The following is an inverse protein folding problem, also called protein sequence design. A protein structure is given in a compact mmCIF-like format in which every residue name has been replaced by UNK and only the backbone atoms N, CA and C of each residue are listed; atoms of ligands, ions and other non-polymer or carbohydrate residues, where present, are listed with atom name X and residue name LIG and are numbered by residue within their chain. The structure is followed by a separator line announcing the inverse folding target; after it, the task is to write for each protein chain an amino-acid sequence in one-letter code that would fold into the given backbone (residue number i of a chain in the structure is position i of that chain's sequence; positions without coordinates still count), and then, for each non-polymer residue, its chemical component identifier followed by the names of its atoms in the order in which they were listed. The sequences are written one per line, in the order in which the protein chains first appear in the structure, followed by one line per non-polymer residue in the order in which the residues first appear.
data_IF_286406632249
#
_entry.id   IF_286406632249
#
_cell.length_a   1.000
_cell.length_b   1.000
_cell.length_c   1.000
_cell.angle_alpha   90.00
_cell.angle_beta   90.00
_cell.angle_gamma   90.00
#
_symmetry.space_group_name_H-M   'P 1'
#
loop_
_entity.id
_entity.type
_entity.pdbx_description
1 polymer ?
#
# COMPACT_ATOMS: atom_id res chain seq x y z
N UNK A 1 32.40 2.14 37.41
CA UNK A 1 31.78 2.56 36.06
C UNK A 1 31.38 1.30 35.85
N UNK A 2 29.86 0.94 36.06
CA UNK A 2 28.98 1.79 35.17
C UNK A 2 28.70 1.58 33.41
N UNK A 3 28.46 1.43 32.26
CA UNK A 3 26.96 0.84 32.66
C UNK A 3 26.83 -0.16 31.05
N UNK A 4 26.39 -1.05 30.90
CA UNK A 4 24.62 -1.86 31.09
C UNK A 4 23.89 -1.34 29.66
N UNK A 5 23.97 -2.84 28.63
CA UNK A 5 22.37 -2.74 27.82
C UNK A 5 22.08 -2.41 26.68
N UNK A 6 21.89 -2.76 25.95
CA UNK A 6 20.10 -3.83 25.82
C UNK A 6 20.50 -4.67 24.75
N UNK A 7 19.99 -6.11 24.54
CA UNK A 7 19.90 -7.24 24.35
C UNK A 7 18.41 -7.01 24.04
N UNK A 8 18.31 -7.09 22.45
CA UNK A 8 16.68 -7.42 21.87
C UNK A 8 15.75 -8.48 22.51
N UNK A 9 14.66 -8.38 23.32
CA UNK A 9 13.99 -9.07 23.89
C UNK A 9 12.67 -9.23 22.54
N UNK A 10 12.67 -10.26 21.71
CA UNK A 10 11.69 -10.82 20.56
C UNK A 10 10.76 -11.45 21.95
N UNK A 11 9.86 -10.97 22.17
CA UNK A 11 8.56 -11.13 23.20
C UNK A 11 7.51 -12.09 21.80
N UNK A 12 7.27 -13.41 21.78
CA UNK A 12 6.50 -13.79 21.22
C UNK A 12 5.27 -14.24 22.32
N UNK A 13 4.07 -13.31 22.02
CA UNK A 13 2.97 -13.36 22.63
C UNK A 13 2.51 -14.31 22.72
N UNK A 14 2.21 -15.23 24.09
CA UNK A 14 1.26 -16.12 24.56
C UNK A 14 -0.44 -16.01 24.18
N UNK A 15 -0.90 -16.55 23.10
CA UNK A 15 -2.19 -16.82 23.03
C UNK A 15 -2.88 -17.35 24.06
N UNK A 16 -3.42 -16.26 25.16
CA UNK A 16 -4.78 -16.71 26.00
C UNK A 16 -5.91 -15.80 25.87
N UNK A 17 -6.72 -15.94 25.76
CA UNK A 17 -8.36 -15.11 25.86
C UNK A 17 -7.84 -13.50 26.82
N UNK A 18 -8.20 -12.60 25.60
CA UNK A 18 -8.04 -11.25 26.69
C UNK A 18 -9.25 -10.90 27.70
N UNK A 19 -8.77 -10.54 28.17
CA UNK A 19 -9.98 -10.55 29.39
C UNK A 19 -10.52 -9.12 29.26
N UNK A 20 -11.63 -8.13 29.04
CA UNK A 20 -11.90 -6.94 29.22
C UNK A 20 -12.57 -6.66 30.59
N UNK A 21 -12.14 -5.92 31.01
CA UNK A 21 -13.12 -5.03 32.72
C UNK A 21 -13.64 -3.56 31.80
N UNK A 22 -14.77 -3.31 31.81
CA UNK A 22 -15.28 -1.71 31.42
C UNK A 22 -15.99 -1.27 32.52
N UNK A 23 -15.54 -0.24 32.60
CA UNK A 23 -16.07 0.92 34.14
C UNK A 23 -16.73 1.84 33.58
N UNK A 24 -18.20 1.95 33.64
CA UNK A 24 -18.41 2.90 33.18
C UNK A 24 -19.18 4.16 33.45
N UNK A 25 -17.55 4.61 34.66
CA UNK A 25 -17.48 5.75 35.55
C UNK A 25 -16.28 6.49 35.00
N UNK A 26 -15.80 5.94 33.88
CA UNK A 26 -14.52 6.89 33.35
C UNK A 26 -13.98 6.10 32.07
N UNK A 27 -15.00 5.48 31.06
CA UNK A 27 -15.08 5.05 30.18
C UNK A 27 -13.80 4.36 29.67
N UNK A 28 -13.29 3.61 30.80
CA UNK A 28 -11.61 3.23 30.35
C UNK A 28 -12.49 1.59 29.89
N UNK A 29 -11.45 1.34 29.33
CA UNK A 29 -11.06 -0.06 28.85
C UNK A 29 -9.38 -0.51 29.57
N UNK A 30 -9.54 -1.54 30.82
CA UNK A 30 -8.37 -2.08 31.32
C UNK A 30 -8.09 -3.91 30.24
N UNK A 31 -7.01 -3.47 29.68
CA UNK A 31 -6.40 -4.81 29.45
C UNK A 31 -5.42 -5.69 30.37
N UNK A 32 -6.00 -6.54 30.71
CA UNK A 32 -5.23 -7.20 31.58
C UNK A 32 -4.24 -8.50 30.81
N UNK A 33 -3.55 -8.36 30.03
CA UNK A 33 -2.79 -9.59 29.90
C UNK A 33 -1.98 -10.39 31.00
N UNK A 34 -1.75 -11.79 30.95
CA UNK A 34 -1.46 -12.74 31.93
C UNK A 34 0.15 -12.46 32.09
N UNK A 35 0.68 -11.54 32.16
CA UNK A 35 2.02 -11.08 32.28
C UNK A 35 2.12 -9.85 33.56
N UNK A 36 0.70 -9.56 33.91
CA UNK A 36 0.41 -8.77 34.89
C UNK A 36 0.78 -7.17 34.64
N UNK A 37 1.40 -6.96 33.35
CA UNK A 37 1.10 -5.34 32.95
C UNK A 37 -0.43 -4.69 32.67
N UNK A 38 -0.53 -4.26 33.21
CA UNK A 38 -1.94 -3.53 33.47
C UNK A 38 -2.01 -2.19 32.55
N UNK A 39 -2.56 -2.02 31.05
CA UNK A 39 -2.22 -1.21 30.12
C UNK A 39 -4.17 -0.70 30.07
N UNK A 40 -3.84 0.77 31.21
CA UNK A 40 -5.05 1.85 30.62
C UNK A 40 -5.21 2.26 29.01
N UNK A 41 -6.16 2.07 28.71
CA UNK A 41 -6.13 2.86 27.27
C UNK A 41 -7.30 3.62 27.82
N UNK A 42 -7.57 4.83 26.76
CA UNK A 42 -8.83 5.42 27.04
C UNK A 42 -9.23 4.57 25.32
N UNK A 43 -10.89 4.65 25.98
CA UNK A 43 -11.68 4.07 24.76
C UNK A 43 -11.75 4.53 23.63
N UNK A 44 -11.47 6.11 23.31
CA UNK A 44 -11.27 6.55 22.05
C UNK A 44 -10.04 6.49 21.16
N UNK A 45 -9.06 5.92 22.22
CA UNK A 45 -7.59 5.56 21.19
C UNK A 45 -7.76 4.30 21.00
N UNK A 46 -8.46 3.01 21.31
CA UNK A 46 -8.56 2.43 21.16
C UNK A 46 -9.68 2.42 20.20
N UNK A 47 -10.83 3.16 20.03
CA UNK A 47 -11.37 3.38 18.78
C UNK A 47 -10.64 3.69 17.44
N UNK A 48 -9.98 4.79 17.35
CA UNK A 48 -8.70 5.67 16.56
C UNK A 48 -8.12 4.08 16.31
N UNK A 49 -7.28 3.91 17.19
CA UNK A 49 -6.34 2.43 16.75
C UNK A 49 -6.98 1.00 16.09
N UNK A 50 -8.11 0.84 16.46
CA UNK A 50 -9.16 -0.18 15.75
C UNK A 50 -9.60 0.56 13.84
N UNK A 51 -9.98 2.03 14.28
CA UNK A 51 -10.69 2.29 12.63
C UNK A 51 -8.94 2.55 12.06
N UNK A 52 -7.71 3.04 12.40
CA UNK A 52 -6.55 2.87 11.70
C UNK A 52 -5.95 1.53 11.04
N UNK A 53 -6.62 0.56 11.97
CA UNK A 53 -5.91 -1.17 11.90
C UNK A 53 -7.25 -1.37 10.44
N UNK A 54 -8.76 -1.14 10.85
CA UNK A 54 -9.47 -1.59 9.51
C UNK A 54 -9.32 -0.60 8.29
N UNK A 55 -9.25 0.62 8.52
CA UNK A 55 -8.60 1.28 7.48
C UNK A 55 -7.37 0.80 6.29
N UNK A 56 -6.16 0.56 7.15
CA UNK A 56 -5.28 -0.16 6.84
C UNK A 56 -5.11 -1.51 6.08
N UNK A 57 -5.99 -2.49 7.06
CA UNK A 57 -6.67 -3.94 6.54
C UNK A 57 -7.47 -3.76 4.95
N UNK A 58 -8.50 -2.66 4.82
CA UNK A 58 -8.98 -2.32 3.27
C UNK A 58 -8.16 -1.93 2.42
N UNK A 59 -7.81 -0.75 2.63
CA UNK A 59 -6.56 -0.11 1.90
C UNK A 59 -5.21 -1.55 1.48
N UNK A 60 -4.79 -2.18 2.03
CA UNK A 60 -4.10 -3.54 2.10
C UNK A 60 -5.14 -4.81 0.90
N UNK A 61 -6.01 -5.08 0.95
CA UNK A 61 -6.80 -5.17 0.10
C UNK A 61 -7.23 -4.89 -1.01
N UNK A 62 -7.29 -3.88 -1.56
CA UNK A 62 -7.52 -2.87 -2.37
C UNK A 62 -6.28 -2.94 -3.44
N UNK A 63 -5.02 -2.42 -1.92
CA UNK A 63 -4.17 -2.63 -3.34
C UNK A 63 -3.45 -3.68 -3.39
N UNK A 64 -3.54 -5.00 -2.75
CA UNK A 64 -3.52 -6.19 -3.26
C UNK A 64 -4.45 -6.45 -4.62
N UNK A 65 -5.54 -5.79 -4.99
CA UNK A 65 -6.54 -5.92 -6.11
C UNK A 65 -5.93 -5.14 -7.08
N UNK A 66 -5.20 -4.30 -6.85
CA UNK A 66 -4.91 -3.14 -8.07
C UNK A 66 -3.51 -3.45 -8.38
N UNK A 67 -3.05 -4.58 -7.60
CA UNK A 67 -1.51 -5.35 -8.08
C UNK A 67 -1.57 -6.54 -8.78
N UNK A 68 -3.27 -7.20 -8.78
CA UNK A 68 -3.50 -8.11 -9.76
C UNK A 68 -3.92 -7.56 -10.91
N UNK A 69 -4.89 -6.67 -10.85
CA UNK A 69 -5.14 -5.86 -12.15
C UNK A 69 -4.39 -5.34 -12.98
N UNK A 70 -3.32 -4.41 -12.43
CA UNK A 70 -2.00 -4.30 -13.05
C UNK A 70 -1.26 -5.12 -13.48
N UNK A 71 -0.76 -6.16 -12.54
CA UNK A 71 -0.18 -7.55 -13.23
C UNK A 71 -0.90 -8.31 -14.47
N UNK A 72 -1.76 -8.15 -14.27
CA UNK A 72 -2.90 -9.24 -15.25
C UNK A 72 -2.69 -7.97 -16.78
N UNK A 73 -3.05 -6.76 -16.23
CA UNK A 73 -2.76 -6.28 -17.85
C UNK A 73 -1.54 -5.79 -18.91
N UNK A 74 -0.34 -6.06 -17.69
CA UNK A 74 1.20 -5.64 -17.92
C UNK A 74 1.44 -7.39 -18.43
N UNK A 75 1.12 -8.05 -18.13
CA UNK A 75 1.17 -9.50 -18.86
C UNK A 75 0.27 -9.71 -20.19
N UNK A 76 -0.95 -9.33 -20.41
CA UNK A 76 -1.63 -9.05 -21.76
C UNK A 76 -0.71 -8.32 -22.42
N UNK A 77 0.31 -6.91 -22.30
CA UNK A 77 0.76 -5.97 -23.11
C UNK A 77 1.88 -6.79 -22.85
N UNK A 78 2.94 -7.20 -22.38
CA UNK A 78 4.38 -7.91 -22.68
C UNK A 78 5.03 -7.40 -23.85
N UNK A 79 4.69 -8.01 -24.86
CA UNK A 79 5.11 -7.84 -26.03
C UNK A 79 5.59 -6.63 -26.15
N UNK A 80 5.04 -5.15 -25.73
CA UNK A 80 5.04 -4.01 -26.65
C UNK A 80 5.85 -2.95 -25.10
N UNK A 81 5.37 -3.64 -23.92
CA UNK A 81 5.92 -3.31 -22.74
C UNK A 81 7.20 -3.04 -22.59
N UNK A 82 8.35 -2.76 -22.13
CA UNK A 82 10.08 -2.32 -21.75
C UNK A 82 9.83 -2.76 -20.15
N UNK A 83 9.32 -1.65 -19.42
CA UNK A 83 9.13 -1.64 -17.94
C UNK A 83 8.42 -0.79 -17.59
N UNK A 84 7.66 -0.83 -16.13
CA UNK A 84 6.09 -0.20 -15.78
C UNK A 84 6.62 -0.69 -14.14
N UNK A 85 5.91 0.99 -13.72
CA UNK A 85 6.73 1.42 -12.25
C UNK A 85 5.34 1.65 -11.28
N UNK A 86 4.88 1.29 -10.25
CA UNK A 86 3.59 1.96 -9.46
C UNK A 86 4.71 3.23 -8.75
N UNK A 87 4.56 4.48 -8.45
CA UNK A 87 5.11 5.13 -8.25
C UNK A 87 4.28 6.14 -7.35
N UNK A 88 4.50 7.18 -6.62
CA UNK A 88 3.46 8.13 -5.82
C UNK A 88 3.77 9.91 -6.80
N UNK A 89 2.88 10.44 -7.31
CA UNK A 89 3.11 11.66 -7.92
C UNK A 89 1.90 12.87 -7.75
N UNK A 90 2.25 13.99 -6.84
CA UNK A 90 1.63 14.71 -6.27
C UNK A 90 -0.04 14.66 -5.73
N UNK A 91 0.57 13.54 -4.94
CA UNK A 91 0.13 12.96 -3.52
C UNK A 91 -0.91 11.80 -3.79
N UNK A 92 -0.76 10.77 -5.17
CA UNK A 92 -1.92 9.99 -5.75
C UNK A 92 -0.57 8.57 -6.32
N UNK A 93 -1.12 7.79 -6.75
CA UNK A 93 0.06 6.40 -7.21
C UNK A 93 -0.48 6.65 -8.93
N UNK A 94 0.92 6.60 -9.23
CA UNK A 94 1.18 6.61 -10.43
C UNK A 94 1.58 5.01 -11.28
N UNK A 95 1.00 4.91 -12.02
CA UNK A 95 1.56 3.71 -12.86
C UNK A 95 1.75 4.63 -14.53
N UNK A 96 3.19 4.12 -14.32
CA UNK A 96 4.19 4.61 -15.61
C UNK A 96 4.55 3.32 -16.05
N UNK A 97 4.35 3.29 -17.61
CA UNK A 97 4.24 2.55 -18.34
C UNK A 97 5.73 2.97 -19.22
N UNK A 98 6.82 2.29 -20.11
CA UNK A 98 8.07 2.42 -21.04
C UNK A 98 7.70 1.25 -22.02
N UNK A 99 6.94 2.08 -22.71
CA UNK A 99 6.96 1.31 -24.33
C UNK A 99 8.60 0.55 -25.20
N UNK A 100 8.13 -0.56 -25.87
CA UNK A 100 9.78 -0.95 -26.22
C UNK A 100 9.90 0.04 -27.61
N UNK A 101 9.01 0.80 -27.91
CA UNK A 101 8.51 1.24 -29.07
C UNK A 101 9.37 3.02 -28.72
N UNK A 102 10.15 3.23 -29.52
CA UNK A 102 11.00 4.65 -29.43
C UNK A 102 10.16 5.77 -29.91
N UNK A 103 8.85 5.24 -30.72
CA UNK A 103 7.78 6.64 -31.24
C UNK A 103 6.50 6.00 -30.32
N UNK A 104 5.96 7.09 -29.74
CA UNK A 104 4.53 6.92 -29.83
C UNK A 104 3.47 5.89 -30.28
N UNK A 105 2.90 5.43 -29.13
CA UNK A 105 2.21 4.02 -29.70
C UNK A 105 0.83 4.35 -29.35
N UNK A 106 -0.26 4.32 -29.92
CA UNK A 106 -1.75 4.86 -29.72
C UNK A 106 -2.54 3.91 -29.55
N UNK A 107 -1.88 2.47 -29.58
CA UNK A 107 -2.42 1.37 -29.25
C UNK A 107 -2.12 1.19 -27.52
N UNK A 108 -0.78 1.43 -26.94
CA UNK A 108 -0.50 1.29 -25.28
C UNK A 108 -1.40 2.66 -25.39
N UNK A 109 -1.66 3.12 -25.61
CA UNK A 109 -2.12 4.99 -25.01
C UNK A 109 -4.23 4.44 -24.56
N UNK A 110 -4.43 4.19 -25.95
CA UNK A 110 -6.17 3.26 -25.88
C UNK A 110 -6.03 2.19 -24.74
N UNK A 111 -5.01 1.14 -24.45
CA UNK A 111 -4.93 0.20 -23.63
C UNK A 111 -5.36 0.65 -22.28
N UNK A 112 -4.36 2.05 -22.06
CA UNK A 112 -3.85 2.49 -20.64
C UNK A 112 -5.15 3.19 -20.36
N UNK A 113 -5.57 4.07 -21.34
CA UNK A 113 -7.29 4.51 -20.76
C UNK A 113 -8.15 3.62 -20.50
N UNK A 114 -8.44 2.53 -21.28
CA UNK A 114 -9.07 1.30 -20.64
C UNK A 114 -8.88 0.85 -19.19
N UNK A 115 -7.51 0.64 -18.89
CA UNK A 115 -7.31 0.34 -17.69
C UNK A 115 -7.65 1.21 -16.51
N UNK A 116 -7.44 2.80 -17.08
CA UNK A 116 -8.00 4.05 -15.76
C UNK A 116 -9.07 3.55 -15.74
N UNK A 117 -10.38 3.97 -16.90
CA UNK A 117 -11.55 3.60 -16.64
C UNK A 117 -12.10 2.47 -15.96
N UNK A 118 -11.28 1.13 -16.18
CA UNK A 118 -11.76 -0.51 -15.66
C UNK A 118 -11.79 0.16 -14.06
N UNK A 119 -10.37 0.80 -13.59
CA UNK A 119 -9.79 0.82 -12.52
C UNK A 119 -11.31 2.23 -11.63
N UNK A 120 -10.97 3.02 -12.22
CA UNK A 120 -11.84 4.36 -11.83
C UNK A 120 -13.16 3.61 -11.85
N UNK A 121 -13.86 2.58 -12.38
CA UNK A 121 -15.20 1.96 -12.19
C UNK A 121 -15.35 1.20 -11.50
N UNK A 122 -14.19 0.38 -10.68
CA UNK A 122 -14.02 -0.63 -9.83
C UNK A 122 -14.24 -0.07 -8.58
N UNK A 123 -15.49 -0.64 -7.72
CA UNK A 123 -15.88 -0.50 -6.75
C UNK A 123 -14.79 -0.49 -5.06
N UNK A 124 -14.41 -2.05 -5.52
CA UNK A 124 -13.55 -2.42 -4.79
C UNK A 124 -11.97 -1.57 -4.81
N UNK A 125 -11.70 -0.57 -5.34
CA UNK A 125 -10.44 0.32 -5.48
C UNK A 125 -10.88 1.68 -5.11
N UNK A 126 -12.16 2.18 -4.46
CA UNK A 126 -12.98 3.18 -4.01
C UNK A 126 -11.87 4.28 -3.74
N UNK A 127 -11.08 3.85 -2.51
CA UNK A 127 -9.73 4.51 -1.78
C UNK A 127 -8.88 4.69 -2.85
N UNK A 128 -8.33 3.97 -3.56
CA UNK A 128 -7.17 4.44 -4.22
C UNK A 128 -7.56 5.17 -5.50
N UNK A 129 -6.78 6.42 -5.63
CA UNK A 129 -6.17 7.46 -6.83
C UNK A 129 -5.01 7.08 -7.58
N UNK A 130 -5.54 6.17 -8.67
CA UNK A 130 -4.40 6.24 -9.90
C UNK A 130 -4.49 7.14 -10.88
N UNK A 131 -3.15 7.66 -11.45
CA UNK A 131 -2.97 8.07 -12.61
C UNK A 131 -2.09 7.28 -13.79
N UNK A 132 -2.29 6.92 -14.77
CA UNK A 132 -1.34 6.18 -15.60
C UNK A 132 -0.92 7.00 -16.42
N UNK A 133 0.33 6.89 -16.96
CA UNK A 133 1.16 7.31 -17.92
C UNK A 133 2.40 6.31 -18.83
N UNK A 134 2.10 6.98 -19.82
CA UNK A 134 2.96 6.08 -20.92
C UNK A 134 4.14 7.11 -21.24
N UNK A 135 5.39 6.00 -21.69
CA UNK A 135 6.53 6.92 -22.51
C UNK A 135 6.97 5.92 -22.98
N UNK A 136 7.38 6.74 -24.57
CA UNK A 136 8.36 5.23 -25.52
C UNK A 136 9.39 5.45 -24.76
N UNK A 137 9.90 4.28 -25.27
CA UNK A 137 11.44 3.66 -24.68
C UNK A 137 12.44 4.96 -24.90
N UNK A 138 13.00 5.05 -23.20
CA UNK A 138 13.98 6.51 -23.16
C UNK A 138 15.02 5.79 -22.27
N UNK A 139 16.30 6.82 -22.30
CA UNK A 139 16.68 6.66 -21.09
C UNK A 139 16.03 6.40 -19.75
N UNK A 140 17.36 5.93 -19.19
CA UNK A 140 16.86 5.50 -17.50
C UNK A 140 16.57 7.50 -16.39
N UNK A 141 17.51 8.19 -16.87
CA UNK A 141 17.66 9.19 -17.01
C UNK A 141 16.37 9.96 -17.18
N UNK A 142 15.79 9.57 -18.00
CA UNK A 142 14.07 10.06 -18.58
C UNK A 142 13.16 9.79 -17.48
N UNK A 143 13.05 8.69 -17.66
CA UNK A 143 11.97 8.21 -16.49
C UNK A 143 12.43 8.26 -15.19
N UNK A 144 13.46 8.34 -15.01
CA UNK A 144 13.94 8.48 -13.62
C UNK A 144 13.18 9.76 -12.91
N UNK A 145 12.96 10.76 -14.00
CA UNK A 145 12.40 11.70 -13.16
C UNK A 145 11.02 12.37 -12.92
N UNK A 146 10.14 10.46 -13.37
CA UNK A 146 8.59 10.29 -13.15
C UNK A 146 8.57 9.53 -11.83
N UNK A 147 9.86 9.10 -11.52
CA UNK A 147 9.84 8.54 -10.05
C UNK A 147 10.04 8.91 -8.77
N UNK A 148 9.43 8.89 -7.91
CA UNK A 148 9.63 9.23 -6.54
C UNK A 148 10.34 8.31 -5.51
N UNK A 149 11.56 8.27 -5.63
CA UNK A 149 12.23 7.26 -4.64
C UNK A 149 12.04 6.61 -3.43
N UNK A 150 10.92 6.87 -2.38
CA UNK A 150 11.20 6.35 -1.23
C UNK A 150 10.05 5.37 -1.30
N UNK A 151 8.99 5.52 -2.94
CA UNK A 151 8.11 4.35 -3.31
C UNK A 151 7.82 4.06 -4.77
N UNK A 152 8.51 3.27 -4.78
CA UNK A 152 8.42 2.25 -6.14
C UNK A 152 8.56 1.37 -6.30
N UNK A 153 7.92 0.22 -6.96
CA UNK A 153 7.22 -1.02 -7.14
C UNK A 153 7.78 -0.88 -8.79
N UNK A 154 8.46 -1.34 -9.15
CA UNK A 154 9.14 -1.95 -10.46
C UNK A 154 8.34 -3.42 -10.74
N UNK A 155 7.80 -3.72 -12.01
CA UNK A 155 7.31 -4.90 -12.51
C UNK A 155 8.74 -5.48 -13.43
N UNK A 156 9.41 -6.43 -13.11
CA UNK A 156 10.47 -7.20 -14.18
C UNK A 156 9.46 -8.01 -14.68
N UNK A 157 9.11 -7.92 -16.24
CA UNK A 157 8.55 -9.48 -16.52
C UNK A 157 9.55 -10.37 -16.61
#
# INVERSE_FOLDING_TARGET
MIEVLQTEKNTVVSSGPVRLKWSEKDRTVVIEPEDDDKYTMKVEEIIQTCNIKQQRSEYEYQFATLKNILGNWIHQQKDKIDKSFVTVRDTRLLFLVISKNIEYDDAIEDELTKLDWGIANTPLLKDISLSVQSLPQCDNVVYESFLSPPVILEYTG
#
